data_IF_530251300783
#
_entry.id   IF_530251300783
#
_cell.length_a   1.000
_cell.length_b   1.000
_cell.length_c   1.000
_cell.angle_alpha   90.00
_cell.angle_beta   90.00
_cell.angle_gamma   90.00
#
_symmetry.space_group_name_H-M   'P 1'
#
loop_
_entity.id
_entity.type
_entity.pdbx_description
1 polymer ?
#
# COMPACT_ATOMS: atom_id res chain seq x y z
N UNK A 1 1.66 22.96 -8.53
CA UNK A 1 2.23 21.74 -8.20
C UNK A 1 0.88 21.03 -8.09
N UNK A 2 1.43 19.03 -8.39
CA UNK A 2 0.09 18.42 -7.95
C UNK A 2 0.37 17.71 -6.88
N UNK A 3 -1.16 17.35 -6.61
CA UNK A 3 -0.90 16.36 -5.25
C UNK A 3 -0.44 15.01 -5.43
N UNK A 4 0.32 14.83 -4.49
CA UNK A 4 0.60 13.57 -4.40
C UNK A 4 -0.06 12.56 -4.73
N UNK A 5 -0.31 11.42 -5.58
CA UNK A 5 -0.67 10.58 -5.91
C UNK A 5 -0.65 9.25 -4.86
N UNK A 6 -1.74 8.65 -4.61
CA UNK A 6 -1.65 7.51 -4.05
C UNK A 6 -2.67 6.31 -4.61
N UNK A 7 -1.82 5.15 -4.99
CA UNK A 7 -2.67 4.28 -5.27
C UNK A 7 -3.17 3.09 -4.35
N UNK A 8 -4.29 2.67 -4.17
CA UNK A 8 -4.94 1.49 -3.38
C UNK A 8 -5.23 0.30 -4.01
N UNK A 9 -4.73 -0.33 -3.78
CA UNK A 9 -5.33 -2.55 -4.41
C UNK A 9 -5.55 -2.97 -2.85
N UNK A 10 -6.95 -3.35 -3.80
CA UNK A 10 -7.61 -3.57 -2.29
C UNK A 10 -8.79 -4.36 -3.09
N UNK A 11 -9.12 -5.80 -2.89
CA UNK A 11 -10.54 -5.95 -3.08
C UNK A 11 -11.67 -5.89 -2.01
N UNK A 12 -11.69 -5.39 -1.67
CA UNK A 12 -12.55 -4.72 -0.26
C UNK A 12 -13.23 -3.48 -0.31
N UNK A 13 -14.47 -3.23 -1.54
CA UNK A 13 -14.73 -2.01 -2.11
C UNK A 13 -15.16 -1.23 -0.61
N UNK A 14 -15.27 -1.56 0.33
CA UNK A 14 -15.65 -0.02 1.01
C UNK A 14 -14.69 0.08 2.19
N UNK A 15 -13.44 -0.69 2.55
CA UNK A 15 -12.02 -0.49 2.86
C UNK A 15 -11.69 0.58 1.85
N UNK A 16 -11.79 0.48 0.59
CA UNK A 16 -10.93 1.23 -0.59
C UNK A 16 -11.81 2.85 -0.49
N UNK A 17 -13.15 2.63 -0.45
CA UNK A 17 -13.76 3.76 -0.37
C UNK A 17 -13.70 4.41 0.95
N UNK A 18 -13.50 4.10 2.41
CA UNK A 18 -13.34 4.82 3.56
C UNK A 18 -11.85 4.88 3.45
N UNK A 19 -11.22 3.95 3.11
CA UNK A 19 -9.78 4.84 2.73
C UNK A 19 -9.75 5.97 2.30
N UNK A 20 -9.82 6.12 0.72
CA UNK A 20 -9.88 7.22 -0.28
C UNK A 20 -10.66 8.52 0.54
N UNK A 21 -11.70 8.60 1.03
CA UNK A 21 -12.26 9.02 1.86
C UNK A 21 -11.09 10.19 2.73
N UNK A 22 -10.69 9.59 3.50
CA UNK A 22 -9.56 9.98 4.58
C UNK A 22 -8.52 10.60 3.31
N UNK A 23 -8.17 9.82 2.88
CA UNK A 23 -6.40 10.74 1.93
C UNK A 23 -7.05 11.74 1.37
N UNK A 24 -8.51 11.80 1.00
CA UNK A 24 -8.43 12.97 0.27
C UNK A 24 -8.70 14.22 1.24
N UNK A 25 -8.86 14.22 2.46
CA UNK A 25 -8.73 15.07 3.53
C UNK A 25 -7.38 15.92 3.38
N UNK A 26 -6.77 15.10 2.81
CA UNK A 26 -5.58 15.87 2.62
C UNK A 26 -5.31 16.38 1.38
N UNK A 27 -5.97 16.29 0.71
CA UNK A 27 -5.98 16.45 -0.59
C UNK A 27 -5.19 15.78 -1.57
N UNK A 28 -4.53 14.30 -1.35
CA UNK A 28 -3.92 13.65 -2.40
C UNK A 28 -4.72 13.19 -3.32
N UNK A 29 -4.61 12.87 -4.73
CA UNK A 29 -4.93 11.96 -5.30
C UNK A 29 -4.91 10.69 -5.42
N UNK A 30 -5.96 10.23 -5.23
CA UNK A 30 -6.31 8.74 -4.73
C UNK A 30 -6.87 7.84 -6.18
N UNK A 31 -6.35 6.89 -6.69
CA UNK A 31 -6.80 6.38 -7.38
C UNK A 31 -6.74 4.46 -6.80
N UNK A 32 -7.36 3.65 -7.27
CA UNK A 32 -7.92 2.31 -6.70
C UNK A 32 -8.08 1.44 -7.73
N UNK A 33 -7.39 0.33 -7.25
CA UNK A 33 -7.83 -1.37 -7.98
C UNK A 33 -8.36 -2.14 -7.35
N UNK A 34 -9.20 -3.01 -7.45
CA UNK A 34 -10.13 -4.31 -6.94
C UNK A 34 -9.19 -5.70 -6.44
N UNK A 35 -7.67 -5.70 -7.90
CA UNK A 35 -7.33 -6.85 -7.81
C UNK A 35 -6.11 -6.86 -8.45
N UNK A 36 -5.41 -7.49 -7.78
CA UNK A 36 -3.84 -6.99 -8.78
C UNK A 36 -3.78 -6.99 -10.47
N UNK A 37 -4.59 -7.63 -10.75
CA UNK A 37 -4.73 -6.94 -12.55
C UNK A 37 -5.02 -6.11 -12.66
N UNK A 38 -6.02 -5.55 -11.95
CA UNK A 38 -6.46 -3.92 -12.06
C UNK A 38 -4.71 -2.80 -11.49
N UNK A 39 -4.44 -3.56 -10.71
CA UNK A 39 -3.77 -2.74 -9.99
C UNK A 39 -2.13 -2.88 -10.90
N UNK A 40 -1.52 -3.44 -11.63
CA UNK A 40 -0.60 -3.76 -12.69
C UNK A 40 -1.36 -2.44 -13.86
N UNK A 41 -2.59 -2.73 -14.01
CA UNK A 41 -2.79 -2.01 -15.16
C UNK A 41 -2.95 -0.26 -14.64
N UNK A 42 -3.45 0.23 -13.09
CA UNK A 42 -3.19 1.31 -13.40
C UNK A 42 -2.10 1.87 -12.83
N UNK A 43 -0.57 1.06 -12.43
CA UNK A 43 0.58 1.34 -12.50
C UNK A 43 1.05 1.32 -14.10
N UNK A 44 0.67 0.58 -15.35
CA UNK A 44 0.71 1.15 -16.02
C UNK A 44 0.57 2.93 -16.78
N UNK A 45 -0.49 2.99 -16.15
CA UNK A 45 -0.67 4.35 -16.22
C UNK A 45 0.12 5.38 -15.98
N UNK A 46 1.03 5.29 -14.64
CA UNK A 46 1.87 6.32 -13.79
C UNK A 46 1.71 5.49 -12.46
N UNK A 47 3.27 5.73 -12.53
CA UNK A 47 3.76 5.55 -10.83
C UNK A 47 3.26 6.04 -9.92
N UNK A 48 2.59 5.67 -8.69
CA UNK A 48 1.84 7.08 -7.79
C UNK A 48 3.39 7.48 -6.48
N UNK A 49 3.18 7.85 -6.08
CA UNK A 49 3.54 8.12 -5.12
C UNK A 49 3.67 7.86 -3.44
N UNK A 50 3.11 6.51 -3.53
CA UNK A 50 3.25 5.66 -2.84
C UNK A 50 1.89 4.16 -3.23
N UNK A 51 1.81 3.32 -2.55
CA UNK A 51 0.94 2.50 -2.65
C UNK A 51 0.67 1.79 -1.41
N UNK A 52 -0.67 1.48 -1.47
CA UNK A 52 -1.68 0.46 -0.39
C UNK A 52 -1.64 -0.50 -0.89
N UNK A 53 -1.22 -1.31 -0.32
CA UNK A 53 -1.40 -3.11 -1.03
C UNK A 53 -2.10 -4.02 -0.36
N UNK A 54 -2.86 -4.00 -0.02
CA UNK A 54 -3.74 -5.78 0.47
C UNK A 54 -2.64 -6.73 0.30
N UNK A 55 -2.10 -7.35 1.37
CA UNK A 55 -1.75 -8.81 1.32
C UNK A 55 -2.18 -9.49 0.94
N UNK A 56 -3.22 -9.79 1.11
CA UNK A 56 -4.10 -10.97 1.66
C UNK A 56 -5.75 -10.87 0.26
N UNK A 57 -5.22 -10.95 -0.78
CA UNK A 57 -6.30 -10.39 -1.96
C UNK A 57 -6.24 -11.71 -3.24
N UNK A 58 -7.93 -12.03 -3.30
CA UNK A 58 -8.30 -13.13 -3.78
C UNK A 58 -8.30 -13.91 -3.21
N UNK A 59 -7.59 -15.44 -3.75
CA UNK A 59 -7.77 -16.59 -2.98
C UNK A 59 -6.42 -17.06 -2.48
N UNK A 60 -5.40 -15.64 -1.64
CA UNK A 60 -4.78 -15.98 -0.55
C UNK A 60 -3.39 -14.75 -0.76
N UNK A 61 -2.14 -15.21 -1.18
CA UNK A 61 -1.79 -13.77 -0.44
C UNK A 61 -1.13 -13.37 -1.91
N UNK A 62 -1.85 -12.78 -2.54
CA UNK A 62 -1.47 -12.51 -4.04
C UNK A 62 -0.75 -11.27 -4.09
N UNK A 63 -1.49 -10.24 -2.54
CA UNK A 63 -0.76 -8.98 -2.93
C UNK A 63 0.59 -9.03 -1.77
N UNK A 64 1.09 -9.85 -1.41
CA UNK A 64 2.11 -10.24 -1.48
C UNK A 64 3.47 -10.57 -2.79
N UNK A 65 2.76 -11.51 -3.45
CA UNK A 65 3.41 -11.98 -4.76
C UNK A 65 3.72 -10.69 -5.20
N UNK A 66 2.88 -9.80 -5.78
CA UNK A 66 2.68 -8.58 -6.63
C UNK A 66 3.58 -7.32 -5.73
N UNK A 67 3.47 -7.70 -4.38
CA UNK A 67 4.89 -6.75 -3.68
C UNK A 67 5.96 -7.06 -4.19
N UNK A 68 6.39 -8.39 -4.46
CA UNK A 68 7.77 -9.08 -4.88
C UNK A 68 8.15 -8.42 -6.06
N UNK A 69 7.32 -8.88 -7.05
CA UNK A 69 7.28 -8.84 -8.67
C UNK A 69 7.85 -7.05 -8.61
N UNK A 70 7.23 -6.17 -8.09
CA UNK A 70 6.93 -5.00 -7.74
C UNK A 70 8.75 -4.77 -7.52
N UNK A 71 8.89 -5.02 -6.62
CA UNK A 71 10.34 -4.47 -6.25
C UNK A 71 11.27 -5.00 -7.31
N UNK A 72 11.33 -5.99 -8.24
CA UNK A 72 12.19 -6.64 -9.70
C UNK A 72 12.58 -5.76 -10.44
N UNK A 73 11.07 -4.69 -10.46
CA UNK A 73 10.59 -4.01 -11.87
C UNK A 73 12.02 -2.77 -11.32
N UNK A 74 12.78 -2.28 -12.05
CA UNK A 74 13.26 -0.83 -11.95
C UNK A 74 12.72 0.12 -11.72
N UNK A 75 11.66 0.48 -12.30
CA UNK A 75 10.74 1.31 -12.14
C UNK A 75 10.09 1.72 -11.05
N UNK A 76 9.82 0.48 -10.54
CA UNK A 76 9.15 0.29 -9.26
C UNK A 76 9.74 -0.11 -7.66
N UNK A 77 11.36 0.01 -8.11
CA UNK A 77 12.14 -0.67 -7.28
C UNK A 77 12.15 0.15 -5.60
N UNK A 78 11.61 1.78 -5.96
CA UNK A 78 11.65 2.66 -4.78
C UNK A 78 10.63 3.38 -4.44
N UNK A 79 9.78 2.57 -4.59
CA UNK A 79 8.37 3.31 -5.09
C UNK A 79 7.85 2.39 -3.52
N UNK A 80 7.28 3.77 -2.52
CA UNK A 80 6.67 3.25 -1.22
C UNK A 80 6.03 2.10 -1.20
N UNK A 81 5.85 1.17 -0.70
CA UNK A 81 4.64 0.22 -0.71
C UNK A 81 4.44 -0.12 1.00
N UNK A 82 3.36 0.50 1.00
CA UNK A 82 2.80 0.08 2.61
C UNK A 82 1.59 -0.59 2.34
N UNK A 83 1.69 -2.28 3.45
CA UNK A 83 1.19 -3.28 3.01
C UNK A 83 0.05 -3.08 4.04
N UNK A 84 -1.52 -3.47 3.51
CA UNK A 84 -2.12 -3.76 4.35
C UNK A 84 -2.45 -5.44 5.27
N UNK A 85 -2.64 -5.41 6.14
CA UNK A 85 -2.55 -6.34 6.56
C UNK A 85 -4.20 -6.43 7.73
N UNK A 86 -5.16 -7.46 7.83
CA UNK A 86 -5.84 -7.52 9.08
C UNK A 86 -5.49 -8.06 10.18
N UNK A 87 -6.05 -8.25 11.42
CA UNK A 87 -5.61 -8.43 12.70
C UNK A 87 -5.50 -10.31 12.90
N UNK A 88 -6.43 -10.51 11.73
CA UNK A 88 -6.22 -12.12 11.35
C UNK A 88 -4.98 -12.63 11.25
N UNK A 89 -4.83 -11.78 9.72
CA UNK A 89 -4.01 -11.82 8.79
C UNK A 89 -2.49 -12.02 9.64
N UNK A 90 -2.22 -11.00 11.00
CA UNK A 90 -1.40 -10.57 11.84
C UNK A 90 -1.13 -11.96 12.27
N UNK A 91 -2.21 -12.23 13.09
CA UNK A 91 -2.21 -13.75 13.79
C UNK A 91 -1.72 -14.44 13.28
N UNK A 92 -1.95 -14.88 12.27
CA UNK A 92 -1.65 -16.35 10.91
C UNK A 92 -0.11 -15.90 10.63
N UNK A 93 0.28 -15.02 10.15
CA UNK A 93 1.09 -15.39 9.96
C UNK A 93 2.78 -14.38 10.69
N UNK A 94 1.98 -14.45 12.03
CA UNK A 94 3.06 -14.12 13.51
C UNK A 94 4.04 -12.96 13.06
N UNK A 95 3.90 -11.85 12.44
CA UNK A 95 4.73 -10.54 11.82
C UNK A 95 4.93 -9.69 13.36
N UNK A 96 6.27 -9.92 13.97
CA UNK A 96 6.44 -9.27 15.11
C UNK A 96 6.78 -8.19 14.07
N UNK A 97 7.04 -6.74 14.70
CA UNK A 97 7.76 -5.80 13.76
C UNK A 97 8.99 -5.56 13.48
N UNK A 98 9.94 -6.17 14.65
CA UNK A 98 10.91 -6.58 14.16
C UNK A 98 11.58 -7.51 13.50
N UNK A 99 10.47 -8.11 12.91
CA UNK A 99 11.09 -9.33 11.93
C UNK A 99 10.67 -9.16 11.01
N UNK A 100 9.81 -7.70 10.52
CA UNK A 100 9.55 -7.58 8.76
C UNK A 100 10.39 -6.89 8.85
N UNK A 101 11.28 -7.54 7.69
CA UNK A 101 12.35 -6.94 7.20
C UNK A 101 12.42 -7.28 5.94
N UNK A 102 12.96 -6.38 5.17
CA UNK A 102 13.35 -6.46 3.43
C UNK A 102 13.06 -7.76 2.97
N UNK A 103 13.74 -9.27 3.82
CA UNK A 103 14.13 -9.80 3.02
C UNK A 103 12.81 -10.60 2.84
N UNK A 104 11.76 -10.53 3.80
CA UNK A 104 11.10 -11.36 3.38
C UNK A 104 9.43 -10.35 3.28
N UNK A 105 9.24 -9.25 3.43
CA UNK A 105 8.25 -8.75 3.21
C UNK A 105 9.18 -7.31 2.27
N UNK A 106 8.63 -7.13 1.09
CA UNK A 106 9.23 -6.18 0.27
C UNK A 106 8.81 -5.09 -0.10
N UNK A 107 8.32 -4.42 1.40
CA UNK A 107 7.59 -3.45 1.57
C UNK A 107 8.32 -2.15 2.66
N UNK A 108 7.61 -1.22 2.57
CA UNK A 108 8.30 0.12 3.48
C UNK A 108 7.74 0.22 4.95
N UNK A 109 6.75 -0.21 4.94
CA UNK A 109 5.91 -0.13 6.17
C UNK A 109 4.60 -0.55 5.75
N UNK A 110 3.69 -0.75 6.84
CA UNK A 110 2.29 -2.15 7.16
C UNK A 110 1.56 -1.40 7.58
N UNK A 111 0.07 -1.51 7.45
CA UNK A 111 -0.76 -0.60 7.72
C UNK A 111 -2.02 -2.00 8.43
N UNK A 112 -2.39 -1.56 9.98
CA UNK A 112 -3.75 -2.59 9.92
C UNK A 112 -4.56 -2.12 9.48
N UNK A 113 -5.23 -3.08 8.85
CA UNK A 113 -6.85 -2.62 8.63
C UNK A 113 -8.23 -2.15 10.07
N UNK A 114 -8.38 -1.15 9.83
CA UNK A 114 -8.98 -0.66 11.31
C UNK A 114 -8.20 0.56 11.89
N UNK A 115 -7.06 0.70 11.26
CA UNK A 115 -5.87 1.95 11.97
C UNK A 115 -6.96 3.24 12.22
N UNK A 116 -6.71 3.97 13.09
CA UNK A 116 -7.38 5.39 13.41
C UNK A 116 -6.89 5.89 12.10
N UNK A 117 -7.76 7.11 11.40
CA UNK A 117 -7.49 7.60 10.03
C UNK A 117 -6.53 8.85 10.37
N UNK A 118 -5.97 9.38 11.65
CA UNK A 118 -5.19 10.30 11.79
C UNK A 118 -3.79 9.51 11.42
N UNK A 119 -3.81 8.49 12.29
CA UNK A 119 -2.18 7.55 12.25
C UNK A 119 -2.20 6.78 10.55
N UNK A 120 -3.16 6.68 9.68
CA UNK A 120 -2.81 6.36 8.40
C UNK A 120 -2.31 7.39 7.63
N UNK A 121 -2.80 8.54 8.12
CA UNK A 121 -2.34 10.24 7.17
C UNK A 121 -0.92 10.01 7.73
N UNK A 122 -0.67 9.69 8.86
CA UNK A 122 0.45 9.88 9.42
C UNK A 122 1.51 8.85 8.58
N UNK A 123 1.38 7.99 8.62
CA UNK A 123 2.24 6.85 8.27
C UNK A 123 2.18 7.06 6.29
N UNK A 124 1.24 7.88 5.94
CA UNK A 124 1.40 8.15 4.28
C UNK A 124 2.14 8.70 4.17
N UNK A 125 1.83 10.36 5.34
CA UNK A 125 2.91 11.33 5.20
C UNK A 125 4.44 10.99 5.09
N UNK A 126 4.71 10.09 6.14
CA UNK A 126 5.76 9.30 6.91
C UNK A 126 6.78 8.76 5.41
N UNK A 127 5.61 8.09 4.50
CA UNK A 127 6.75 7.36 3.37
C UNK A 127 6.86 8.62 2.29
N UNK A 128 5.76 9.61 2.14
CA UNK A 128 6.03 10.66 1.11
C UNK A 128 7.03 11.45 1.36
N UNK A 129 7.89 11.80 2.89
CA UNK A 129 8.81 12.50 3.17
C UNK A 129 10.07 11.99 2.41
N UNK A 130 9.97 10.39 2.75
CA UNK A 130 11.33 9.33 2.65
C UNK A 130 11.57 9.96 0.96
N UNK A 131 10.57 9.90 0.53
CA UNK A 131 10.89 9.94 -1.24
C UNK A 131 11.53 11.06 -1.35
N UNK A 132 10.91 11.91 -1.09
CA UNK A 132 10.78 13.13 -1.45
C UNK A 132 12.60 13.67 -0.80
N UNK A 133 12.58 13.48 0.59
CA UNK A 133 13.64 13.58 0.80
C UNK A 133 15.02 12.37 -0.07
N UNK A 134 14.67 11.40 -0.12
CA UNK A 134 15.73 10.83 -0.90
C UNK A 134 16.42 10.89 -2.32
#
# INVERSE_FOLDING_TARGET
MSAPSILIIDDDPDFVEVTKVILETKQYDVRFAYSPEEGWAELEKGIPDALILDIMMGKGAEGFIMARKLRKEPRFAKMPILMLTSMREQTGFDFPGERIHEKFLPVDDYIEKGIEPQALLEKIQQQLSRKTSG
#
